data_IF_254514755197
#
_entry.id   IF_254514755197
#
_cell.length_a   1.000
_cell.length_b   1.000
_cell.length_c   1.000
_cell.angle_alpha   90.00
_cell.angle_beta   90.00
_cell.angle_gamma   90.00
#
_symmetry.space_group_name_H-M   'P 1'
#
loop_
_entity.id
_entity.type
_entity.pdbx_description
1 polymer ?
#
# COMPACT_ATOMS: atom_id res chain seq x y z
N UNK A 1 5.75 19.87 6.96
CA UNK A 1 7.45 19.81 7.17
C UNK A 1 7.61 19.60 5.58
N UNK A 2 7.53 20.75 4.98
CA UNK A 2 8.02 20.85 3.74
C UNK A 2 9.54 20.16 3.53
N UNK A 3 9.77 19.22 3.21
CA UNK A 3 10.79 18.52 2.47
C UNK A 3 10.60 17.48 1.79
N UNK A 4 10.57 17.62 0.31
CA UNK A 4 10.46 16.96 -0.79
C UNK A 4 9.53 17.95 -1.48
N UNK A 5 9.96 18.76 -2.43
CA UNK A 5 8.87 19.31 -3.66
C UNK A 5 10.00 19.37 -4.54
N UNK A 6 11.33 18.67 -4.86
CA UNK A 6 11.33 18.21 -6.14
C UNK A 6 12.57 17.20 -5.74
N UNK A 7 12.36 16.07 -6.83
CA UNK A 7 13.28 14.97 -6.66
C UNK A 7 15.09 15.22 -7.20
N UNK A 8 15.30 15.41 -5.89
CA UNK A 8 16.96 15.44 -5.82
C UNK A 8 17.62 14.36 -5.84
N UNK A 9 19.06 14.61 -6.55
CA UNK A 9 19.84 13.37 -6.08
C UNK A 9 20.08 12.69 -4.71
N UNK A 10 19.48 13.71 -3.93
CA UNK A 10 19.71 12.47 -2.40
C UNK A 10 18.56 11.84 -2.08
N UNK A 11 17.58 12.44 -3.12
CA UNK A 11 16.35 11.57 -2.54
C UNK A 11 16.36 10.10 -3.38
N UNK A 12 16.75 9.91 -3.94
CA UNK A 12 17.27 8.92 -4.96
C UNK A 12 18.21 7.84 -4.10
N UNK A 13 19.41 8.58 -3.81
CA UNK A 13 19.91 7.74 -2.49
C UNK A 13 19.52 7.12 -2.01
N UNK A 14 19.01 8.28 -0.86
CA UNK A 14 18.00 7.52 0.57
C UNK A 14 17.53 6.72 0.34
N UNK A 15 16.25 6.86 -0.93
CA UNK A 15 15.59 5.63 -1.24
C UNK A 15 15.93 4.03 -1.52
N UNK A 16 17.55 3.82 -2.07
CA UNK A 16 18.31 3.36 -1.96
C UNK A 16 18.77 2.47 -0.98
N UNK A 17 19.97 3.34 -0.57
CA UNK A 17 20.43 3.24 1.27
C UNK A 17 19.57 2.58 2.26
N UNK A 18 18.98 3.65 2.77
CA UNK A 18 18.01 3.78 3.55
C UNK A 18 16.19 2.85 3.50
N UNK A 19 15.71 3.66 2.52
CA UNK A 19 13.95 3.20 2.80
C UNK A 19 13.80 2.21 2.15
N UNK A 20 14.15 1.30 1.04
CA UNK A 20 14.41 -0.22 0.67
C UNK A 20 14.52 -1.15 1.45
N UNK A 21 16.20 -0.82 2.44
CA UNK A 21 16.94 -2.18 2.85
C UNK A 21 16.27 -1.75 4.56
N UNK A 22 15.68 -0.61 4.88
CA UNK A 22 14.83 -1.20 6.59
C UNK A 22 13.20 -1.19 6.17
N UNK A 23 12.25 -1.14 5.04
CA UNK A 23 11.38 -0.97 4.59
C UNK A 23 10.43 -2.30 4.53
N UNK A 24 11.86 -3.42 3.70
CA UNK A 24 11.52 -4.43 2.89
C UNK A 24 10.89 -5.10 3.68
N UNK A 25 10.65 -5.14 5.26
CA UNK A 25 10.37 -6.00 6.26
C UNK A 25 9.07 -5.78 6.89
N UNK A 26 8.45 -4.24 6.31
CA UNK A 26 7.21 -3.58 7.03
C UNK A 26 5.89 -4.42 7.54
N UNK A 27 5.70 -5.27 6.08
CA UNK A 27 5.01 -5.98 6.23
C UNK A 27 4.72 -6.97 7.66
N UNK A 28 5.58 -7.87 8.22
CA UNK A 28 5.73 -8.19 9.06
C UNK A 28 6.06 -7.73 10.70
N UNK A 29 5.73 -6.32 10.03
CA UNK A 29 6.02 -5.80 11.53
C UNK A 29 4.87 -5.60 12.76
N UNK A 30 5.46 -5.95 13.98
CA UNK A 30 4.30 -6.39 15.26
C UNK A 30 3.30 -5.32 15.12
N UNK A 31 3.72 -3.76 15.00
CA UNK A 31 3.08 -2.62 15.64
C UNK A 31 2.31 -2.28 14.54
N UNK A 32 0.89 -2.19 14.57
CA UNK A 32 0.10 -1.50 13.81
C UNK A 32 0.19 -0.33 13.17
N UNK A 33 0.36 0.54 14.17
CA UNK A 33 0.62 2.07 13.82
C UNK A 33 1.94 2.25 13.15
N UNK A 34 3.02 1.25 13.42
CA UNK A 34 4.60 1.63 12.33
C UNK A 34 4.63 1.19 10.83
N UNK A 35 3.47 -0.05 10.96
CA UNK A 35 2.80 -0.73 9.29
C UNK A 35 2.09 0.27 8.66
N UNK A 36 1.44 1.27 9.45
CA UNK A 36 0.36 1.69 8.67
C UNK A 36 1.62 3.03 7.93
N UNK A 37 2.05 3.95 8.94
CA UNK A 37 2.85 4.69 8.78
C UNK A 37 3.98 4.79 7.99
N UNK A 38 4.68 3.53 8.10
CA UNK A 38 5.37 3.40 7.22
C UNK A 38 5.05 2.85 5.63
N UNK A 39 3.79 2.17 5.59
CA UNK A 39 2.78 2.19 4.46
C UNK A 39 2.77 3.52 3.76
N UNK A 40 2.33 4.42 4.44
CA UNK A 40 1.54 5.78 4.02
C UNK A 40 3.11 6.29 2.74
N UNK A 41 4.67 6.08 4.09
CA UNK A 41 5.63 7.30 3.51
C UNK A 41 6.20 6.15 2.13
N UNK A 42 5.77 5.04 2.03
CA UNK A 42 6.23 4.20 0.90
C UNK A 42 4.82 4.28 -0.35
N UNK A 43 3.88 4.84 -0.22
CA UNK A 43 2.91 5.53 -1.16
C UNK A 43 3.39 6.70 -1.83
N UNK A 44 3.74 8.17 -0.59
CA UNK A 44 3.82 9.38 -0.71
C UNK A 44 5.44 9.07 -1.76
N UNK A 45 6.43 8.35 -0.97
CA UNK A 45 7.51 8.20 -2.00
C UNK A 45 7.54 7.54 -3.59
N UNK A 46 6.39 6.28 -3.96
CA UNK A 46 6.33 5.64 -4.74
C UNK A 46 5.50 6.57 -5.89
N UNK A 47 4.38 7.86 -5.46
CA UNK A 47 3.87 8.84 -6.21
C UNK A 47 4.94 9.93 -6.88
N UNK A 48 5.51 10.24 -6.27
CA UNK A 48 6.90 10.48 -6.17
C UNK A 48 8.53 10.51 -7.11
N UNK A 49 7.82 9.69 -7.53
CA UNK A 49 9.03 9.09 -7.83
C UNK A 49 9.18 8.47 -9.20
N UNK A 50 9.79 8.73 -10.25
CA UNK A 50 10.23 8.38 -11.70
C UNK A 50 11.13 7.65 -12.46
N UNK A 51 11.66 7.11 -11.51
CA UNK A 51 12.87 5.93 -11.17
C UNK A 51 12.61 4.54 -11.38
N UNK A 52 14.04 4.14 -11.64
CA UNK A 52 13.69 2.36 -11.38
C UNK A 52 13.50 2.13 -10.24
N UNK A 53 13.57 2.66 -9.18
CA UNK A 53 13.47 2.46 -7.31
C UNK A 53 11.75 2.13 -7.53
N UNK A 54 10.88 3.06 -8.21
CA UNK A 54 9.65 2.90 -8.24
C UNK A 54 9.21 1.30 -8.03
N UNK A 55 9.71 0.28 -9.06
CA UNK A 55 9.31 -1.10 -8.94
C UNK A 55 9.78 -1.25 -7.63
N UNK A 56 10.83 -1.23 -6.99
CA UNK A 56 10.78 -2.23 -5.76
C UNK A 56 10.39 -1.21 -4.61
N UNK A 57 9.67 -0.02 -4.66
CA UNK A 57 9.19 0.17 -3.52
C UNK A 57 7.22 0.12 -4.01
N UNK A 58 6.43 -0.51 -5.28
CA UNK A 58 6.10 -1.22 -5.41
C UNK A 58 5.88 -2.67 -4.92
N UNK A 59 6.94 -3.30 -4.95
CA UNK A 59 7.01 -4.64 -4.74
C UNK A 59 7.06 -4.48 -2.96
N UNK A 60 7.08 -3.44 -2.15
CA UNK A 60 7.41 -3.56 -0.84
C UNK A 60 5.76 -3.41 -0.66
N UNK A 61 4.87 -2.14 -1.35
CA UNK A 61 3.73 -2.03 -1.18
C UNK A 61 2.77 -3.28 -1.44
N UNK A 62 2.79 -3.99 -2.53
CA UNK A 62 2.41 -5.28 -3.01
C UNK A 62 2.64 -6.18 -1.56
N UNK A 63 3.57 -6.16 -1.13
CA UNK A 63 3.53 -7.07 -0.05
C UNK A 63 2.39 -7.26 1.54
N UNK A 64 2.56 -5.78 1.94
CA UNK A 64 1.59 -5.20 2.51
C UNK A 64 0.13 -5.40 1.94
N UNK A 65 -0.12 -5.00 0.71
CA UNK A 65 -1.33 -4.79 0.29
C UNK A 65 -1.91 -6.37 0.31
N UNK A 66 -0.78 -7.73 0.19
CA UNK A 66 -0.89 -8.89 0.29
C UNK A 66 -1.26 -9.94 1.12
N UNK A 67 -0.85 -9.03 2.22
CA UNK A 67 -1.32 -9.67 3.58
C UNK A 67 -2.68 -10.40 3.77
N UNK A 68 -2.29 -11.28 4.13
CA UNK A 68 -4.08 -12.04 4.29
C UNK A 68 -5.19 -11.74 5.02
N UNK A 69 -6.22 -11.38 4.36
CA UNK A 69 -7.36 -10.38 5.53
C UNK A 69 -8.48 -11.53 6.10
N UNK A 70 -7.38 -13.08 6.22
CA UNK A 70 -8.70 -13.93 7.17
C UNK A 70 -8.70 -13.69 8.37
N UNK A 71 -9.82 -13.06 8.67
CA UNK A 71 -10.60 -12.44 10.00
C UNK A 71 -10.45 -14.15 10.81
N UNK A 72 -10.08 -14.10 12.13
CA UNK A 72 -9.70 -15.11 12.45
C UNK A 72 -11.45 -15.32 13.26
N UNK A 73 -12.40 -16.17 12.23
CA UNK A 73 -13.39 -16.42 12.69
C UNK A 73 -14.47 -15.38 13.50
N UNK A 74 -15.65 -16.14 13.67
CA UNK A 74 -16.62 -15.23 14.00
C UNK A 74 -16.63 -14.94 15.36
N UNK A 75 -16.32 -14.03 15.67
CA UNK A 75 -15.90 -13.76 17.03
C UNK A 75 -16.02 -12.76 17.81
N UNK A 76 -16.43 -11.82 18.09
CA UNK A 76 -16.10 -10.60 19.43
C UNK A 76 -16.26 -9.74 18.86
N UNK A 77 -17.93 -8.92 18.58
CA UNK A 77 -18.39 -7.91 18.43
C UNK A 77 -18.07 -7.54 20.05
N UNK A 78 -16.95 -7.00 20.54
CA UNK A 78 -16.21 -7.06 21.83
C UNK A 78 -15.95 -5.13 21.36
N UNK A 79 -16.26 -4.35 22.41
CA UNK A 79 -16.08 -2.97 22.45
C UNK A 79 -14.87 -2.93 22.24
N UNK A 80 -14.55 -2.77 21.36
CA UNK A 80 -13.43 -1.86 20.88
C UNK A 80 -13.52 -0.88 20.53
N UNK A 81 -12.29 0.20 21.52
CA UNK A 81 -11.92 1.47 21.48
C UNK A 81 -12.14 2.02 20.18
N UNK A 82 -13.42 3.14 20.25
CA UNK A 82 -12.84 3.52 18.53
C UNK A 82 -11.87 3.98 18.42
N UNK A 83 -10.84 4.42 18.91
CA UNK A 83 -9.38 5.16 18.42
C UNK A 83 -8.47 3.83 18.63
N UNK A 84 -8.46 2.72 18.70
CA UNK A 84 -7.99 0.74 18.25
C UNK A 84 -7.90 0.90 17.08
N UNK A 85 -6.64 1.23 15.98
CA UNK A 85 -6.26 0.85 14.75
C UNK A 85 -6.59 -0.38 14.41
N UNK A 86 -7.59 -0.50 13.32
CA UNK A 86 -7.92 -1.60 12.60
C UNK A 86 -6.51 -2.91 12.49
N UNK A 87 -6.63 -3.87 12.35
CA UNK A 87 -5.64 -4.68 12.38
C UNK A 87 -5.36 -4.82 10.51
N UNK A 88 -5.67 -4.12 9.68
CA UNK A 88 -5.55 -4.00 8.44
C UNK A 88 -5.69 -2.56 7.60
N UNK A 89 -5.69 -1.40 8.66
CA UNK A 89 -5.44 -0.26 8.39
C UNK A 89 -4.36 -0.04 7.25
N UNK A 90 -3.12 -0.37 7.54
CA UNK A 90 -1.95 -0.48 6.60
C UNK A 90 -2.21 -1.08 5.24
N UNK A 91 -3.62 -2.22 5.51
CA UNK A 91 -3.86 -2.80 3.82
C UNK A 91 -4.40 -1.42 3.09
N UNK A 92 -5.49 -1.05 3.72
CA UNK A 92 -6.47 -0.07 3.23
C UNK A 92 -5.43 1.40 3.03
N UNK A 93 -4.36 1.63 3.75
CA UNK A 93 -3.95 2.64 3.30
C UNK A 93 -3.21 1.98 1.98
N UNK A 94 -2.22 1.30 1.20
CA UNK A 94 -1.92 0.40 0.72
C UNK A 94 -2.56 0.47 -0.62
N UNK A 95 -3.57 0.23 -0.43
CA UNK A 95 -4.73 -0.10 -2.03
C UNK A 95 -5.47 1.19 -2.24
N UNK A 96 -5.28 1.81 -1.19
CA UNK A 96 -5.48 3.75 -1.37
C UNK A 96 -4.35 4.61 -1.77
N UNK A 97 -3.29 4.14 -1.47
CA UNK A 97 -2.37 4.74 -2.30
C UNK A 97 -2.01 4.53 -3.49
N UNK A 98 -1.97 2.97 -3.74
CA UNK A 98 -2.15 2.29 -5.05
C UNK A 98 -3.14 3.33 -6.11
N UNK A 99 -4.34 3.11 -5.79
CA UNK A 99 -5.44 3.94 -6.64
C UNK A 99 -4.95 5.49 -7.32
N UNK A 100 -4.31 6.01 -5.83
CA UNK A 100 -3.64 7.77 -5.77
C UNK A 100 -2.99 7.46 -6.75
N UNK A 101 -1.17 6.74 -6.60
CA UNK A 101 -0.56 6.42 -7.80
C UNK A 101 -1.04 6.31 -9.23
N UNK A 102 -1.91 5.43 -9.71
CA UNK A 102 -2.61 4.82 -10.85
C UNK A 102 -2.84 6.35 -11.14
N UNK A 103 -4.21 7.05 -9.95
CA UNK A 103 -4.56 8.36 -11.25
C UNK A 103 -3.29 9.44 -11.61
N UNK A 104 -2.67 9.15 -10.88
CA UNK A 104 -1.28 10.07 -10.69
C UNK A 104 -0.19 10.07 -11.92
N UNK A 105 0.45 8.65 -11.98
CA UNK A 105 0.86 8.31 -13.14
C UNK A 105 0.40 7.77 -14.67
N UNK A 106 -1.07 7.39 -14.68
CA UNK A 106 -1.64 7.30 -15.74
C UNK A 106 -1.37 8.42 -16.88
N UNK A 107 -0.95 9.60 -16.48
CA UNK A 107 -0.87 10.67 -17.44
C UNK A 107 0.94 10.95 -17.39
N UNK A 108 1.44 10.04 -16.77
CA UNK A 108 3.07 10.26 -16.60
C UNK A 108 3.95 9.42 -17.49
N UNK A 109 4.92 9.81 -17.64
CA UNK A 109 5.90 8.44 -18.48
C UNK A 109 6.78 8.21 -17.27
N UNK A 110 7.67 7.18 -17.07
CA UNK A 110 7.13 5.70 -18.64
C UNK A 110 6.01 4.90 -18.29
N UNK A 111 4.96 5.00 -19.19
CA UNK A 111 3.60 4.21 -18.71
C UNK A 111 4.06 2.55 -18.47
N UNK A 112 5.03 2.35 -18.23
CA UNK A 112 5.25 1.09 -17.33
C UNK A 112 4.87 1.33 -16.03
N UNK A 113 4.80 2.36 -15.12
CA UNK A 113 4.68 2.80 -13.95
C UNK A 113 2.92 2.79 -14.13
N UNK A 114 2.19 3.10 -15.10
CA UNK A 114 0.85 2.84 -14.78
C UNK A 114 0.70 1.53 -14.89
N UNK A 115 0.98 1.21 -16.02
CA UNK A 115 1.09 -0.62 -15.90
C UNK A 115 1.07 -1.34 -14.49
N UNK A 116 2.34 -1.25 -14.35
CA UNK A 116 2.15 -2.12 -12.84
C UNK A 116 1.56 -1.40 -11.95
N UNK A 117 0.82 -0.30 -11.76
CA UNK A 117 0.19 -0.37 -10.52
C UNK A 117 -1.28 -1.12 -10.89
N UNK A 118 -1.44 -1.05 -12.08
CA UNK A 118 -2.90 -1.29 -12.14
C UNK A 118 -2.87 -3.04 -12.15
N UNK A 119 -1.71 -3.51 -12.88
CA UNK A 119 -1.55 -5.38 -12.32
C UNK A 119 -1.78 -5.48 -10.96
N UNK A 120 -1.19 -4.69 -10.06
CA UNK A 120 -1.13 -4.86 -8.65
C UNK A 120 -2.62 -5.01 -8.15
N UNK A 121 -3.36 -4.13 -8.41
CA UNK A 121 -4.45 -3.73 -8.33
C UNK A 121 -5.60 -4.88 -8.61
N UNK A 122 -5.57 -5.31 -9.77
CA UNK A 122 -6.26 -6.44 -10.46
C UNK A 122 -5.96 -7.75 -9.79
N UNK A 123 -4.60 -7.49 -9.47
CA UNK A 123 -4.23 -9.58 -8.58
C UNK A 123 -4.57 -8.76 -7.59
N UNK A 124 -4.57 -8.46 -6.57
CA UNK A 124 -5.45 -7.81 -5.41
C UNK A 124 -6.64 -8.66 -5.40
N UNK A 125 -7.50 -7.94 -6.54
CA UNK A 125 -9.30 -8.36 -6.59
C UNK A 125 -9.44 -9.72 -7.05
N UNK A 126 -8.20 -10.24 -7.87
CA UNK A 126 -8.60 -11.94 -7.76
C UNK A 126 -7.92 -12.79 -6.70
N UNK A 127 -6.97 -12.52 -5.83
CA UNK A 127 -6.64 -12.67 -4.59
C UNK A 127 -7.86 -12.70 -3.90
N UNK A 128 -8.85 -11.58 -3.49
CA UNK A 128 -9.69 -11.63 -2.33
C UNK A 128 -10.78 -12.42 -2.90
N UNK A 129 -11.09 -13.19 -4.49
CA UNK A 129 -11.97 -13.54 -4.79
C UNK A 129 -11.52 -15.40 -5.21
N UNK A 130 -10.43 -15.49 -4.90
CA UNK A 130 -9.47 -16.69 -5.08
C UNK A 130 -10.06 -17.38 -3.75
N UNK A 131 -9.31 -16.65 -2.44
CA UNK A 131 -9.28 -16.93 -1.29
C UNK A 131 -10.75 -16.27 -0.54
N UNK A 132 -11.87 -16.03 -1.11
CA UNK A 132 -13.03 -15.74 -0.76
C UNK A 132 -13.45 -14.89 0.49
N UNK A 133 -12.75 -13.87 0.46
CA UNK A 133 -12.51 -13.17 1.84
C UNK A 133 -13.46 -12.53 1.69
N UNK A 134 -14.16 -12.58 2.59
CA UNK A 134 -15.53 -11.97 3.39
C UNK A 134 -16.03 -11.01 4.39
N UNK A 135 -14.92 -10.75 4.90
CA UNK A 135 -14.93 -9.55 5.91
C UNK A 135 -15.11 -7.89 5.60
N UNK A 136 -15.32 -7.14 6.90
CA UNK A 136 -15.97 -6.01 6.13
C UNK A 136 -14.99 -5.01 5.34
N UNK A 137 -14.11 -5.13 5.83
CA UNK A 137 -12.65 -4.81 5.57
C UNK A 137 -12.66 -5.24 4.28
N UNK A 138 -12.93 -6.55 3.54
CA UNK A 138 -12.01 -6.87 2.05
C UNK A 138 -13.24 -6.41 1.46
N UNK A 139 -14.72 -6.22 1.38
CA UNK A 139 -15.85 -5.52 1.48
C UNK A 139 -15.81 -4.14 0.92
N UNK A 140 -15.06 -3.05 1.88
CA UNK A 140 -14.78 -1.99 1.64
C UNK A 140 -13.72 -1.71 0.70
N UNK A 141 -12.70 -2.74 0.83
CA UNK A 141 -11.57 -2.56 -0.14
C UNK A 141 -11.81 -2.82 -1.71
N UNK A 142 -13.23 -3.78 -1.62
CA UNK A 142 -13.62 -4.22 -2.93
C UNK A 142 -14.46 -3.31 -3.55
N UNK A 143 -15.16 -2.43 -2.91
CA UNK A 143 -15.81 -1.08 -3.03
C UNK A 143 -15.29 0.08 -3.63
N UNK A 144 -13.74 0.46 -2.73
CA UNK A 144 -13.31 1.52 -3.00
C UNK A 144 -12.77 1.33 -4.38
N UNK A 145 -11.93 0.33 -4.71
CA UNK A 145 -11.26 0.01 -6.13
C UNK A 145 -12.46 -0.24 -7.73
N UNK A 146 -13.40 -0.72 -7.20
CA UNK A 146 -14.49 -0.33 -8.07
C UNK A 146 -15.28 0.96 -8.04
N UNK A 147 -14.99 1.70 -7.38
CA UNK A 147 -15.89 3.44 -7.77
C UNK A 147 -14.73 4.72 -7.44
N UNK A 148 -13.70 4.75 -7.44
CA UNK A 148 -12.37 5.30 -7.61
C UNK A 148 -11.68 5.61 -8.80
#
# INVERSE_FOLDING_TARGET
>A
MVILSSPSPFQEELIEVAVIPHLSGIAEDRDLAVRRQATQLLVDLAESCSTHHFTSLLDIIERVASRSLVCPGPLEVSERDPTAESPMEDVRTAIRGLLEILQSKLYSLPASHASRVYELLIGHLQLHYKNKYSSAVACSIRLQVAYT
#
